data_IF_589375048838
#
_entry.id   IF_589375048838
#
_cell.length_a   1.000
_cell.length_b   1.000
_cell.length_c   1.000
_cell.angle_alpha   90.00
_cell.angle_beta   90.00
_cell.angle_gamma   90.00
#
_symmetry.space_group_name_H-M   'P 1'
#
loop_
_entity.id
_entity.type
_entity.pdbx_description
1 polymer ?
#
# COMPACT_ATOMS: atom_id res chain seq x y z
N UNK A 1 1.68 4.08 -5.22
CA UNK A 1 1.54 2.96 -4.13
C UNK A 1 0.95 1.73 -4.64
N UNK A 2 1.21 0.61 -3.33
CA UNK A 2 0.98 -0.19 -3.49
C UNK A 2 -0.04 -0.40 -2.43
N UNK A 3 -1.28 -1.26 -2.33
CA UNK A 3 -1.94 -2.26 -1.21
C UNK A 3 -2.18 -3.29 -0.28
N UNK A 4 -2.40 -2.83 0.62
CA UNK A 4 -2.24 -4.08 1.69
C UNK A 4 -3.61 -4.65 1.84
N UNK A 5 -4.42 -5.28 1.74
CA UNK A 5 -5.64 -5.44 2.25
C UNK A 5 -5.82 -6.15 3.16
N UNK A 6 -6.54 -5.23 4.36
CA UNK A 6 -7.42 -5.80 5.69
C UNK A 6 -8.60 -6.22 5.17
N UNK A 7 -8.53 -7.78 5.00
CA UNK A 7 -9.89 -8.77 5.27
C UNK A 7 -10.72 -8.74 6.77
N UNK A 8 -11.86 -8.70 6.47
CA UNK A 8 -12.58 -9.06 7.32
C UNK A 8 -13.26 -10.44 7.60
N UNK A 9 -13.64 -11.25 8.62
CA UNK A 9 -14.28 -12.28 8.79
C UNK A 9 -15.13 -12.91 8.25
N UNK A 10 -14.81 -13.89 6.76
CA UNK A 10 -15.33 -13.99 5.29
C UNK A 10 -14.41 -13.44 4.19
N UNK A 11 -13.65 -12.86 4.30
CA UNK A 11 -12.95 -12.77 3.16
C UNK A 11 -12.91 -11.52 2.09
N UNK A 12 -13.99 -10.61 2.58
CA UNK A 12 -14.37 -8.72 2.45
C UNK A 12 -13.12 -8.52 2.45
N UNK A 13 -12.53 -7.46 2.13
CA UNK A 13 -12.23 -6.44 2.03
C UNK A 13 -12.50 -5.05 2.94
N UNK A 14 -12.22 -5.21 4.23
CA UNK A 14 -12.68 -4.09 4.56
C UNK A 14 -11.78 -2.66 4.50
N UNK A 15 -10.34 -2.82 4.57
CA UNK A 15 -10.15 -1.70 4.76
C UNK A 15 -8.82 -2.00 3.59
N UNK A 16 -8.27 -1.10 2.37
CA UNK A 16 -7.20 -0.97 1.65
C UNK A 16 -5.59 0.44 2.86
N UNK A 17 -4.90 -0.32 3.04
CA UNK A 17 -3.83 0.46 3.37
C UNK A 17 -2.68 0.85 1.94
N UNK A 18 -2.51 1.91 1.57
CA UNK A 18 -1.88 2.52 1.07
C UNK A 18 -0.16 2.37 1.66
N UNK A 19 0.59 1.78 0.64
CA UNK A 19 2.32 1.94 0.96
C UNK A 19 3.08 2.63 -0.10
N UNK A 20 3.99 3.09 0.09
CA UNK A 20 5.25 3.74 -0.61
C UNK A 20 6.11 2.25 -1.07
N UNK A 21 6.46 2.16 -2.47
CA UNK A 21 6.89 1.47 -2.80
C UNK A 21 8.44 1.54 -2.71
N UNK A 22 9.08 0.45 -2.57
CA UNK A 22 10.42 0.83 -2.61
C UNK A 22 11.20 0.12 -3.96
N UNK A 23 11.84 1.45 -4.81
CA UNK A 23 12.47 1.32 -6.23
C UNK A 23 11.29 0.58 -6.92
N UNK A 24 12.18 0.80 -8.69
CA UNK A 24 11.05 0.40 -9.63
C UNK A 24 11.54 -1.11 -9.86
N UNK A 25 10.78 -1.71 -9.32
CA UNK A 25 10.35 -3.20 -9.98
C UNK A 25 9.35 -3.70 -10.41
N UNK A 26 9.54 -3.69 -11.35
CA UNK A 26 7.90 -4.23 -12.54
C UNK A 26 7.35 -5.52 -12.19
N UNK A 27 8.52 -6.43 -11.91
CA UNK A 27 8.59 -8.17 -11.73
C UNK A 27 8.08 -8.59 -10.46
N UNK A 28 8.34 -7.60 -9.55
CA UNK A 28 8.46 -7.83 -8.26
C UNK A 28 7.13 -8.90 -8.30
N UNK A 29 6.86 -9.86 -7.78
CA UNK A 29 5.56 -10.65 -6.98
C UNK A 29 5.54 -9.97 -5.61
N UNK A 30 6.33 -9.94 -4.76
CA UNK A 30 6.40 -9.00 -3.48
C UNK A 30 6.98 -7.58 -3.44
N UNK A 31 6.11 -6.66 -3.42
CA UNK A 31 6.77 -4.96 -3.79
C UNK A 31 7.39 -4.57 -2.08
N UNK A 32 8.98 -4.37 -2.00
CA UNK A 32 9.24 -4.02 -1.12
C UNK A 32 8.65 -2.40 -0.66
N UNK A 33 7.91 -2.11 0.90
CA UNK A 33 7.56 -0.54 1.40
C UNK A 33 8.33 -0.19 2.22
N UNK A 34 8.05 1.47 1.84
CA UNK A 34 9.54 2.15 2.74
C UNK A 34 9.22 2.42 3.99
N UNK A 35 8.24 1.75 4.43
CA UNK A 35 7.86 1.31 6.41
C UNK A 35 8.58 0.46 6.74
N UNK A 36 8.73 -0.60 6.51
CA UNK A 36 9.42 -1.51 6.52
C UNK A 36 10.68 -2.39 5.74
N UNK A 37 11.87 -2.60 6.12
CA UNK A 37 13.30 -3.60 5.14
C UNK A 37 12.94 -4.90 5.49
N UNK A 38 12.24 -5.34 6.14
CA UNK A 38 12.28 -6.83 6.27
C UNK A 38 10.40 -7.53 5.39
N UNK A 39 9.56 -6.61 5.74
CA UNK A 39 8.21 -6.49 4.65
C UNK A 39 7.81 -6.18 3.17
N UNK A 40 7.31 -6.77 2.73
CA UNK A 40 6.70 -6.40 1.49
C UNK A 40 5.03 -6.53 0.87
N UNK A 41 4.40 -6.29 0.15
CA UNK A 41 3.18 -6.63 -0.03
C UNK A 41 3.19 -7.17 -1.34
N UNK A 42 2.39 -8.73 -1.28
CA UNK A 42 2.34 -8.88 -2.50
C UNK A 42 1.17 -8.57 -3.48
N UNK A 43 1.60 -8.57 -4.53
CA UNK A 43 1.38 -7.78 -5.54
C UNK A 43 0.43 -8.34 -6.32
N UNK A 44 -1.40 -8.14 -5.46
CA UNK A 44 -2.49 -8.73 -6.24
C UNK A 44 -3.40 -7.58 -6.56
N UNK A 45 -2.60 -6.14 -6.61
CA UNK A 45 -2.99 -5.52 -7.62
C UNK A 45 -1.73 -4.65 -7.89
N UNK A 46 -1.55 -4.32 -9.25
CA UNK A 46 -0.14 -3.22 -9.52
C UNK A 46 -0.21 -2.29 -8.85
N UNK A 47 1.19 -1.42 -9.01
CA UNK A 47 1.29 0.10 -8.51
C UNK A 47 0.41 0.98 -9.27
N UNK A 48 -0.39 1.22 -8.28
CA UNK A 48 -1.26 2.59 -8.59
C UNK A 48 -0.67 4.86 -8.39
N UNK A 49 -1.21 5.23 -9.09
CA UNK A 49 -1.13 6.42 -8.80
C UNK A 49 -1.99 6.53 -7.73
N UNK A 50 -1.48 7.20 -6.63
CA UNK A 50 -2.78 7.17 -5.20
C UNK A 50 -2.13 9.22 -5.05
N UNK A 51 -3.88 9.65 -4.59
CA UNK A 51 -3.42 10.71 -4.16
C UNK A 51 -3.26 10.87 -2.85
N UNK A 52 -2.15 11.85 -2.51
CA UNK A 52 -2.33 11.89 -0.67
C UNK A 52 -3.16 12.04 0.18
N UNK A 53 -4.42 13.06 -0.09
CA UNK A 53 -5.65 12.90 0.29
C UNK A 53 -6.49 11.62 -0.25
N UNK A 54 -7.05 10.73 0.23
CA UNK A 54 -8.00 9.68 -0.06
C UNK A 54 -9.19 10.56 0.69
N UNK A 55 -10.27 10.04 -0.22
CA UNK A 55 -11.93 10.65 -0.22
C UNK A 55 -12.32 9.28 -0.37
N UNK A 56 -11.97 8.51 -0.09
CA UNK A 56 -12.83 6.83 -0.54
C UNK A 56 -13.19 6.27 0.98
N UNK A 57 -14.06 5.95 1.41
CA UNK A 57 -14.09 5.10 2.31
C UNK A 57 -13.69 3.93 2.82
N UNK A 58 -12.90 3.70 3.69
CA UNK A 58 -12.39 2.55 3.48
C UNK A 58 -10.55 2.59 2.86
N UNK A 59 -10.93 3.20 2.52
CA UNK A 59 -8.70 3.88 1.85
C UNK A 59 -8.42 4.76 3.25
N UNK A 60 -6.87 4.08 3.35
CA UNK A 60 -6.29 5.27 3.88
C UNK A 60 -4.20 5.07 3.22
N UNK A 61 -3.57 5.95 3.69
CA UNK A 61 -2.00 5.77 4.13
C UNK A 61 -1.83 5.23 5.09
N UNK A 62 -0.54 3.81 4.94
CA UNK A 62 0.09 3.74 5.89
C UNK A 62 1.04 4.93 6.87
N UNK A 63 1.01 6.12 8.07
CA UNK A 63 1.33 6.81 8.79
C UNK A 63 2.64 7.34 7.80
N UNK A 64 3.77 5.82 8.05
CA UNK A 64 5.22 6.62 7.75
C UNK A 64 5.45 6.96 6.34
N UNK A 65 4.57 5.77 5.58
CA UNK A 65 4.73 5.95 4.08
C UNK A 65 4.35 6.94 3.94
N UNK A 66 3.21 8.08 4.50
CA UNK A 66 2.46 9.28 3.90
C UNK A 66 3.62 10.51 4.01
N UNK A 67 4.25 10.34 5.71
CA UNK A 67 5.19 11.28 5.89
C UNK A 67 6.61 11.36 4.95
N UNK A 68 6.84 10.30 4.50
CA UNK A 68 7.69 9.66 3.04
C UNK A 68 7.15 10.77 2.12
N UNK A 69 6.06 10.66 2.10
CA UNK A 69 5.40 11.04 0.46
C UNK A 69 5.14 12.04 0.38
N UNK A 70 4.76 13.13 1.31
CA UNK A 70 4.36 14.63 1.61
C UNK A 70 5.81 15.09 1.45
N UNK A 71 7.41 14.62 1.97
CA UNK A 71 8.41 15.22 1.72
C UNK A 71 9.04 15.24 0.47
#
# INVERSE_FOLDING_TARGET
AVSERIKERGGVTKELIWHKPVGPDPDATVQRIACSDTDGIVMSGGKREVPLRLDQPGERWCPDCLAIVRR
#
